data_IF_938848468350
#
_entry.id   IF_938848468350
#
_cell.length_a   1.000
_cell.length_b   1.000
_cell.length_c   1.000
_cell.angle_alpha   90.00
_cell.angle_beta   90.00
_cell.angle_gamma   90.00
#
_symmetry.space_group_name_H-M   'P 1'
#
loop_
_entity.id
_entity.type
_entity.pdbx_description
1 polymer ?
#
# COMPACT_ATOMS: atom_id res chain seq x y z
N UNK A 1 17.98 -54.26 -17.17
CA UNK A 1 16.92 -53.49 -17.79
C UNK A 1 15.96 -53.30 -16.57
N UNK A 2 15.42 -52.25 -16.26
CA UNK A 2 13.89 -52.56 -15.39
C UNK A 2 12.85 -53.06 -15.55
N UNK A 3 12.51 -54.08 -14.65
CA UNK A 3 11.36 -54.67 -15.04
C UNK A 3 10.18 -54.01 -15.67
N UNK A 4 9.84 -53.07 -15.50
CA UNK A 4 9.09 -52.36 -15.38
C UNK A 4 8.97 -51.20 -16.68
N UNK A 5 9.98 -51.19 -17.49
CA UNK A 5 10.02 -50.34 -18.70
C UNK A 5 9.20 -50.40 -19.49
N UNK A 6 8.35 -49.90 -20.22
CA UNK A 6 7.49 -49.76 -21.75
C UNK A 6 7.96 -50.58 -22.69
N UNK A 7 9.92 -50.29 -23.43
CA UNK A 7 9.99 -51.48 -24.23
C UNK A 7 9.80 -52.60 -24.22
N UNK A 8 9.75 -53.41 -22.57
CA UNK A 8 10.05 -54.64 -22.10
C UNK A 8 8.06 -55.53 -22.10
N UNK A 9 7.37 -53.95 -21.68
CA UNK A 9 6.19 -54.68 -22.19
C UNK A 9 5.42 -55.12 -23.29
N UNK A 10 6.51 -54.10 -24.32
CA UNK A 10 6.10 -54.31 -25.53
C UNK A 10 7.02 -55.33 -26.93
N UNK A 11 8.17 -55.94 -25.84
CA UNK A 11 8.77 -56.81 -26.03
C UNK A 11 7.88 -58.39 -25.57
N UNK A 12 7.60 -58.17 -24.56
CA UNK A 12 6.72 -59.79 -23.85
C UNK A 12 5.07 -59.72 -24.58
N UNK A 13 4.58 -58.12 -25.40
CA UNK A 13 3.14 -58.12 -25.59
C UNK A 13 3.85 -59.47 -27.68
N UNK A 14 4.77 -59.12 -27.87
CA UNK A 14 5.28 -59.67 -29.38
C UNK A 14 5.60 -60.80 -29.12
N UNK A 15 6.36 -61.11 -27.75
CA UNK A 15 6.55 -62.66 -27.16
C UNK A 15 5.63 -63.21 -27.49
N UNK A 16 4.31 -63.04 -26.61
CA UNK A 16 3.02 -63.39 -26.43
C UNK A 16 2.18 -63.63 -27.59
N UNK A 17 2.30 -63.30 -28.85
CA UNK A 17 1.79 -63.16 -29.65
C UNK A 17 2.49 -64.04 -30.53
N UNK A 18 3.79 -64.24 -30.62
CA UNK A 18 4.68 -65.63 -31.44
C UNK A 18 4.60 -66.47 -30.66
N UNK A 19 4.18 -67.12 -29.62
CA UNK A 19 4.05 -67.94 -28.77
C UNK A 19 2.31 -68.87 -29.24
N UNK A 20 1.38 -67.86 -28.95
CA UNK A 20 0.10 -68.04 -29.45
C UNK A 20 0.34 -68.87 -30.99
N UNK A 21 0.36 -68.31 -31.96
CA UNK A 21 1.21 -67.95 -32.70
C UNK A 21 2.33 -69.86 -33.83
N UNK A 22 2.31 -69.93 -32.55
CA UNK A 22 3.18 -71.91 -32.23
C UNK A 22 2.14 -72.87 -31.95
N UNK A 23 1.18 -72.25 -31.13
CA UNK A 23 0.59 -73.01 -30.21
C UNK A 23 0.80 -73.15 -28.92
N UNK A 24 1.87 -72.61 -28.29
CA UNK A 24 2.01 -72.44 -26.83
C UNK A 24 0.88 -71.34 -26.49
N UNK A 25 0.11 -71.94 -25.88
CA UNK A 25 -0.79 -70.88 -25.19
C UNK A 25 -0.78 -70.25 -24.04
N UNK A 26 -0.46 -71.58 -23.20
CA UNK A 26 -0.02 -70.86 -22.06
C UNK A 26 1.62 -70.27 -21.89
N UNK A 27 2.23 -70.30 -22.06
CA UNK A 27 3.68 -69.26 -22.43
C UNK A 27 3.17 -67.53 -23.16
N UNK A 28 1.93 -67.76 -24.15
CA UNK A 28 1.31 -66.51 -24.51
C UNK A 28 0.80 -65.83 -23.54
N UNK A 29 0.04 -66.48 -22.85
CA UNK A 29 -1.16 -66.03 -21.76
C UNK A 29 0.42 -64.98 -20.52
N UNK A 30 0.42 -65.90 -20.33
CA UNK A 30 2.20 -65.73 -18.96
C UNK A 30 2.26 -64.59 -19.27
N UNK A 31 3.14 -64.64 -21.09
CA UNK A 31 3.76 -63.55 -21.45
C UNK A 31 2.51 -62.15 -21.57
N UNK A 32 1.56 -61.65 -22.10
CA UNK A 32 0.66 -60.88 -22.20
C UNK A 32 0.05 -60.73 -20.88
N UNK A 33 -0.24 -61.44 -19.79
CA UNK A 33 -0.34 -60.97 -18.51
C UNK A 33 1.04 -60.01 -17.63
N UNK A 34 1.71 -60.21 -17.95
CA UNK A 34 2.89 -59.49 -17.53
C UNK A 34 3.58 -58.11 -18.45
N UNK A 35 3.18 -57.89 -19.64
CA UNK A 35 3.02 -57.18 -20.56
C UNK A 35 2.13 -56.04 -19.81
N UNK A 36 0.65 -56.00 -19.79
CA UNK A 36 -0.38 -55.70 -19.23
C UNK A 36 -0.31 -55.32 -18.17
N UNK A 37 0.14 -55.87 -16.97
CA UNK A 37 0.77 -55.55 -15.81
C UNK A 37 1.53 -54.21 -15.56
N UNK A 38 2.52 -54.05 -16.80
CA UNK A 38 3.42 -53.03 -16.61
C UNK A 38 2.81 -51.59 -17.35
N UNK A 39 1.85 -51.96 -18.39
CA UNK A 39 1.30 -51.21 -18.72
C UNK A 39 0.35 -50.20 -18.03
N UNK A 40 -0.55 -51.60 -16.94
CA UNK A 40 -1.78 -50.49 -16.40
C UNK A 40 -0.83 -49.74 -14.86
N UNK A 41 0.70 -50.41 -14.66
CA UNK A 41 1.52 -49.79 -13.78
C UNK A 41 1.91 -48.37 -14.10
N UNK A 42 2.44 -48.67 -15.47
CA UNK A 42 2.36 -47.10 -16.29
C UNK A 42 1.50 -46.23 -16.45
N UNK A 43 0.01 -46.53 -16.67
CA UNK A 43 -1.62 -45.38 -16.89
C UNK A 43 -1.00 -44.74 -15.56
N UNK A 44 -1.39 -45.46 -14.05
CA UNK A 44 -1.24 -45.29 -13.04
C UNK A 44 0.19 -44.43 -12.58
N UNK A 45 1.32 -44.75 -13.00
CA UNK A 45 2.00 -43.82 -12.39
C UNK A 45 2.28 -42.63 -13.29
N UNK A 46 1.74 -42.00 -14.70
CA UNK A 46 1.26 -40.98 -15.68
C UNK A 46 0.61 -40.29 -14.90
N UNK A 47 -0.59 -41.41 -14.72
CA UNK A 47 -2.11 -40.57 -13.92
C UNK A 47 -1.20 -39.82 -12.31
N UNK A 48 -0.92 -40.21 -11.60
CA UNK A 48 -0.57 -39.85 -10.80
C UNK A 48 0.51 -38.72 -11.00
N UNK A 49 1.31 -38.80 -11.94
CA UNK A 49 2.69 -37.13 -12.10
C UNK A 49 1.61 -36.26 -12.66
N UNK A 50 0.93 -36.49 -13.64
CA UNK A 50 -0.26 -35.37 -14.03
C UNK A 50 -0.47 -34.75 -12.78
N UNK A 51 -1.15 -35.77 -12.23
CA UNK A 51 -2.37 -35.09 -10.64
C UNK A 51 -1.25 -34.53 -9.87
N UNK A 52 -0.01 -34.60 -9.50
CA UNK A 52 1.00 -33.83 -8.96
C UNK A 52 1.17 -32.55 -9.66
N UNK A 53 1.44 -32.75 -10.56
CA UNK A 53 1.54 -31.58 -11.40
C UNK A 53 0.74 -30.46 -11.66
N UNK A 54 -0.41 -30.57 -11.94
CA UNK A 54 -1.78 -30.24 -11.53
C UNK A 54 -2.10 -29.36 -9.99
N UNK A 55 -1.65 -30.38 -8.99
CA UNK A 55 -2.07 -29.83 -7.58
C UNK A 55 -1.11 -28.96 -7.53
N UNK A 56 0.49 -28.85 -7.60
CA UNK A 56 1.42 -28.24 -7.97
C UNK A 56 0.99 -26.57 -8.44
N UNK A 57 0.70 -26.83 -9.95
CA UNK A 57 0.13 -25.76 -10.75
C UNK A 57 -1.31 -24.55 -9.58
N UNK A 58 -2.16 -25.66 -9.33
CA UNK A 58 -3.10 -25.24 -8.67
C UNK A 58 -2.49 -24.21 -7.09
N UNK A 59 -1.68 -24.94 -6.42
CA UNK A 59 -1.22 -24.58 -5.10
C UNK A 59 -0.38 -22.74 -5.87
N UNK A 60 0.05 -22.90 -6.35
CA UNK A 60 1.10 -21.81 -7.19
C UNK A 60 0.22 -20.89 -7.61
N UNK A 61 -1.17 -20.56 -7.99
CA UNK A 61 -1.89 -20.00 -8.11
C UNK A 61 -2.40 -19.45 -7.50
N UNK A 62 -3.06 -20.48 -6.06
CA UNK A 62 -3.65 -20.16 -4.75
C UNK A 62 -2.52 -18.79 -4.14
N UNK A 63 -1.22 -19.51 -4.24
CA UNK A 63 -0.38 -18.25 -3.64
C UNK A 63 -0.24 -17.01 -4.20
N UNK A 64 0.08 -17.23 -5.28
CA UNK A 64 -0.13 -16.05 -6.28
C UNK A 64 -1.42 -15.17 -6.04
N UNK A 65 -2.39 -15.50 -5.64
CA UNK A 65 -4.05 -15.21 -5.53
C UNK A 65 -4.45 -14.40 -4.07
N UNK A 66 -3.26 -14.93 -3.02
CA UNK A 66 -2.90 -14.70 -1.64
C UNK A 66 -2.03 -13.62 -1.64
N UNK A 67 -1.04 -13.07 -2.20
CA UNK A 67 -0.08 -12.25 -2.45
C UNK A 67 -1.14 -10.94 -3.62
N UNK A 68 -1.73 -11.41 -4.27
CA UNK A 68 -2.76 -10.32 -5.00
C UNK A 68 -3.58 -9.62 -3.92
N UNK A 69 -4.62 -10.89 -3.26
CA UNK A 69 -4.91 -10.42 -2.09
C UNK A 69 -4.86 -9.21 -1.45
N UNK A 70 -3.66 -10.05 -0.41
CA UNK A 70 -3.06 -8.85 0.20
C UNK A 70 -2.44 -7.43 0.11
N UNK A 71 -1.72 -7.56 -1.31
CA UNK A 71 -1.82 -6.16 -1.84
C UNK A 71 -2.57 -5.48 -1.95
N UNK A 72 -3.90 -5.80 -2.02
CA UNK A 72 -5.14 -5.31 -2.50
C UNK A 72 -5.64 -4.73 -0.80
N UNK A 73 -5.49 -5.41 -0.45
CA UNK A 73 -5.91 -5.02 1.32
C UNK A 73 -5.07 -4.04 2.00
N UNK A 74 -3.50 -4.32 1.77
CA UNK A 74 -2.94 -3.44 1.97
C UNK A 74 -2.98 -1.63 0.91
N UNK A 75 -3.27 -1.59 0.06
CA UNK A 75 -3.83 -0.88 -0.58
C UNK A 75 -4.81 -0.29 -0.05
N UNK A 76 -5.80 -0.92 0.29
CA UNK A 76 -7.20 -0.43 0.83
C UNK A 76 -7.03 0.60 1.67
N UNK A 77 -6.55 -0.15 3.12
CA UNK A 77 -5.82 0.24 4.48
C UNK A 77 -5.30 1.50 4.26
N UNK A 78 -4.52 1.50 3.56
CA UNK A 78 -3.38 2.96 3.19
C UNK A 78 -4.22 4.23 2.72
N UNK A 79 -5.30 3.76 1.61
CA UNK A 79 -6.52 4.45 0.97
C UNK A 79 -7.18 5.27 2.38
N UNK A 80 -8.15 4.75 3.30
CA UNK A 80 -8.21 4.51 4.24
C UNK A 80 -7.93 5.27 5.35
N UNK A 81 -6.71 5.18 5.75
CA UNK A 81 -5.60 5.74 6.74
C UNK A 81 -5.95 6.93 5.92
N UNK A 82 -5.18 7.08 4.87
CA UNK A 82 -4.71 8.39 4.08
C UNK A 82 -6.35 9.39 3.77
N UNK A 83 -7.31 8.72 4.05
CA UNK A 83 -8.58 9.61 3.81
C UNK A 83 -8.97 10.01 5.42
N UNK A 84 -9.06 9.35 6.05
CA UNK A 84 -8.86 9.42 7.46
C UNK A 84 -8.29 10.29 8.47
N UNK A 85 -6.50 10.52 7.36
CA UNK A 85 -5.40 11.74 8.01
C UNK A 85 -6.08 12.57 7.83
N UNK A 86 -6.80 13.05 6.22
CA UNK A 86 -6.77 14.22 5.73
C UNK A 86 -7.97 14.59 6.42
N UNK A 87 -9.35 13.72 6.51
CA UNK A 87 -10.10 14.15 7.61
C UNK A 87 -9.99 15.04 8.80
N UNK A 88 -8.97 14.16 9.32
CA UNK A 88 -8.25 14.95 11.09
C UNK A 88 -7.57 15.82 10.52
N UNK A 89 -6.85 16.14 9.41
CA UNK A 89 -6.15 17.84 8.97
C UNK A 89 -7.39 18.67 8.80
N UNK A 90 -8.33 18.15 8.51
CA UNK A 90 -9.38 19.20 7.86
C UNK A 90 -10.41 19.39 9.52
N UNK A 91 -10.64 18.56 10.26
CA UNK A 91 -11.07 18.76 11.51
C UNK A 91 -10.32 19.64 12.62
N UNK A 92 -9.05 19.77 12.31
CA UNK A 92 -7.85 20.19 12.98
C UNK A 92 -8.15 22.24 12.27
N UNK A 93 -8.10 21.82 10.95
CA UNK A 93 -8.20 23.10 10.30
C UNK A 93 -9.14 23.88 10.44
N UNK A 94 -10.08 23.57 10.62
CA UNK A 94 -11.88 24.32 11.41
C UNK A 94 -11.43 24.16 12.59
N UNK A 95 -11.38 23.59 13.51
CA UNK A 95 -10.73 24.12 14.96
C UNK A 95 -9.71 25.18 15.36
N UNK A 96 -9.12 25.38 14.64
CA UNK A 96 -7.95 26.44 14.66
C UNK A 96 -8.16 27.50 13.72
N UNK A 97 -9.25 27.50 12.82
CA UNK A 97 -9.58 28.52 11.93
C UNK A 97 -10.47 29.31 12.91
N UNK A 98 -11.60 28.11 14.11
CA UNK A 98 -12.55 29.23 14.70
C UNK A 98 -11.65 29.78 16.25
N UNK A 99 -10.68 29.22 16.56
CA UNK A 99 -9.40 29.93 17.82
C UNK A 99 -9.01 31.02 16.88
N UNK A 100 -8.42 31.30 15.59
CA UNK A 100 -7.85 32.61 15.05
C UNK A 100 -8.94 33.34 15.15
N UNK A 101 -10.06 33.07 14.71
CA UNK A 101 -11.40 34.19 14.40
C UNK A 101 -11.65 34.72 15.99
N UNK A 102 -11.92 33.60 16.67
CA UNK A 102 -12.12 34.77 18.02
C UNK A 102 -10.99 35.39 18.51
N UNK A 103 -9.83 35.04 18.68
CA UNK A 103 -8.34 35.86 18.81
C UNK A 103 -8.45 37.19 17.44
N UNK A 104 -9.00 37.12 16.51
CA UNK A 104 -9.03 38.00 15.48
C UNK A 104 -10.12 39.40 15.74
N UNK A 105 -11.24 39.15 15.89
CA UNK A 105 -12.53 39.54 16.66
C UNK A 105 -11.99 40.85 17.54
N UNK A 106 -11.26 39.95 18.48
CA UNK A 106 -10.51 40.49 20.25
C UNK A 106 -9.56 41.87 19.40
N UNK A 107 -9.04 41.87 18.33
CA UNK A 107 -7.77 42.88 17.59
C UNK A 107 -8.23 44.04 16.50
N UNK A 108 -8.32 44.99 17.65
CA UNK A 108 -8.78 46.11 16.56
C UNK A 108 -7.27 46.33 15.65
N UNK A 109 -6.20 46.40 15.67
CA UNK A 109 -5.40 46.51 14.73
C UNK A 109 -4.71 45.24 14.58
N UNK A 110 -3.93 45.21 13.59
CA UNK A 110 -2.74 43.99 12.78
C UNK A 110 -2.03 44.24 14.39
N UNK A 111 -1.30 44.72 14.53
CA UNK A 111 -0.48 45.00 15.77
C UNK A 111 -0.68 44.07 16.88
N UNK A 112 -2.12 44.27 17.16
CA UNK A 112 -2.80 43.77 18.40
C UNK A 112 -2.83 41.80 17.72
N UNK A 113 -2.90 42.07 17.06
CA UNK A 113 -3.49 40.38 16.21
C UNK A 113 -1.72 39.50 16.30
N UNK A 114 -0.87 40.60 16.20
CA UNK A 114 0.18 39.66 15.86
C UNK A 114 1.13 39.52 17.45
N UNK A 115 0.31 40.64 18.35
CA UNK A 115 0.88 40.12 19.83
C UNK A 115 -0.32 38.62 20.39
N UNK A 116 -1.00 39.16 20.21
CA UNK A 116 -2.16 38.02 20.95
C UNK A 116 -1.67 36.84 19.74
N UNK A 117 -1.03 36.72 18.64
CA UNK A 117 -0.01 35.12 18.10
C UNK A 117 1.07 35.15 18.53
N UNK A 118 1.76 36.13 19.58
CA UNK A 118 3.08 35.73 20.42
C UNK A 118 3.67 36.48 19.40
N UNK A 119 4.03 37.27 18.92
CA UNK A 119 4.88 37.68 17.67
C UNK A 119 4.91 39.13 18.62
N UNK A 120 6.36 39.42 19.12
CA UNK A 120 6.73 40.87 19.51
C UNK A 120 6.29 41.86 18.62
N UNK A 121 5.97 42.81 18.94
CA UNK A 121 5.45 44.37 18.25
C UNK A 121 6.30 45.57 18.94
N UNK A 122 7.34 45.97 18.51
CA UNK A 122 7.99 47.77 19.27
C UNK A 122 6.89 48.41 18.99
N UNK A 123 7.53 49.35 19.77
CA UNK A 123 6.67 50.53 19.62
C UNK A 123 5.16 50.99 20.81
N UNK A 124 4.56 50.43 21.45
CA UNK A 124 4.11 50.35 23.13
C UNK A 124 2.55 50.22 21.73
N UNK A 125 1.55 51.07 22.11
CA UNK A 125 0.77 51.00 21.67
C UNK A 125 -0.03 51.21 20.08
N UNK A 126 0.73 51.92 19.83
CA UNK A 126 0.70 52.62 18.44
C UNK A 126 1.88 52.90 17.83
N UNK A 127 2.90 51.28 17.05
CA UNK A 127 3.55 51.50 16.57
C UNK A 127 3.69 52.01 14.97
N UNK A 128 5.38 51.97 14.46
CA UNK A 128 5.68 52.76 13.48
C UNK A 128 5.59 51.47 12.03
N UNK A 129 4.83 52.29 11.26
CA UNK A 129 4.99 51.34 10.02
C UNK A 129 5.95 50.12 10.05
N UNK A 130 7.80 50.55 10.30
CA UNK A 130 8.56 50.20 9.99
C UNK A 130 8.73 49.28 11.20
N UNK A 131 8.43 49.05 12.19
CA UNK A 131 8.22 48.28 13.15
C UNK A 131 6.84 47.06 13.24
N UNK A 132 6.02 47.62 12.38
CA UNK A 132 5.24 47.04 12.06
C UNK A 132 5.48 45.89 11.35
N UNK A 133 5.93 46.62 9.94
CA UNK A 133 6.61 45.38 8.98
C UNK A 133 7.59 44.47 9.68
N UNK A 134 8.38 44.67 10.55
CA UNK A 134 9.70 44.16 11.01
C UNK A 134 8.78 42.88 12.30
N UNK A 135 7.79 43.57 12.98
CA UNK A 135 7.01 42.32 13.25
C UNK A 135 5.86 41.33 12.44
N UNK A 136 5.63 41.75 11.42
CA UNK A 136 4.84 41.26 10.61
C UNK A 136 6.04 40.19 10.03
N UNK A 137 7.12 40.24 9.16
CA UNK A 137 8.55 39.57 8.52
C UNK A 137 8.46 38.46 9.91
N UNK A 138 8.64 38.57 10.97
CA UNK A 138 8.77 37.79 12.34
C UNK A 138 7.81 37.06 11.91
N UNK A 139 6.35 37.01 11.93
CA UNK A 139 5.32 36.17 12.19
C UNK A 139 5.24 35.24 10.77
N UNK A 140 5.91 35.51 9.60
CA UNK A 140 5.94 35.07 8.19
C UNK A 140 6.90 34.28 8.42
N UNK A 141 8.22 34.41 9.32
CA UNK A 141 9.24 33.55 9.31
C UNK A 141 8.83 32.06 10.42
N UNK A 142 8.07 32.99 11.43
CA UNK A 142 8.01 31.61 12.31
C UNK A 142 6.76 30.92 12.01
N UNK A 143 5.89 31.16 11.60
CA UNK A 143 4.42 30.54 10.64
C UNK A 143 4.80 30.02 9.14
N UNK A 144 5.87 30.12 8.73
CA UNK A 144 6.73 29.84 7.34
C UNK A 144 5.99 28.19 7.61
N UNK A 145 4.86 27.92 6.12
CA UNK A 145 4.50 26.18 5.98
C UNK A 145 6.07 25.78 5.83
N UNK A 146 6.91 25.83 5.26
CA UNK A 146 8.00 24.86 5.35
C UNK A 146 8.78 24.70 6.38
N UNK A 147 8.77 25.62 7.24
CA UNK A 147 9.52 25.60 8.30
C UNK A 147 8.52 24.36 9.60
N UNK A 148 7.39 24.95 9.30
CA UNK A 148 6.17 24.25 10.49
C UNK A 148 6.60 22.85 9.94
N UNK A 149 6.65 22.45 8.57
CA UNK A 149 6.90 21.02 8.53
C UNK A 149 8.35 20.22 8.57
N UNK A 150 9.26 20.92 9.26
CA UNK A 150 10.30 20.48 9.82
C UNK A 150 10.12 20.66 11.53
N UNK A 151 9.55 21.56 11.67
CA UNK A 151 10.01 21.84 13.59
C UNK A 151 8.61 21.58 14.68
N UNK A 152 7.54 21.47 13.83
CA UNK A 152 6.07 20.84 14.21
C UNK A 152 5.77 19.83 15.03
N UNK A 153 5.75 19.15 15.96
CA UNK A 153 5.40 18.62 17.26
C UNK A 153 4.58 17.61 16.35
N UNK A 154 3.13 18.39 16.40
CA UNK A 154 2.45 17.66 15.89
C UNK A 154 1.42 17.97 14.35
N UNK A 155 0.82 17.40 14.13
CA UNK A 155 -0.05 17.88 12.80
C UNK A 155 -1.03 19.62 13.26
N UNK A 156 -1.89 18.95 14.21
CA UNK A 156 -2.20 20.90 14.81
C UNK A 156 -1.28 21.50 14.82
N UNK A 157 0.17 21.97 15.33
CA UNK A 157 0.86 22.89 15.23
C UNK A 157 1.40 23.08 13.66
N UNK A 158 1.06 22.36 13.23
CA UNK A 158 1.65 22.49 11.11
C UNK A 158 0.29 23.21 10.67
N UNK A 159 -1.11 22.76 11.17
CA UNK A 159 -2.40 23.17 10.37
C UNK A 159 -2.66 24.71 11.30
N UNK A 160 -2.14 24.96 12.57
CA UNK A 160 -1.42 26.01 12.96
C UNK A 160 -0.73 27.28 12.48
N UNK A 161 0.25 26.76 12.02
CA UNK A 161 0.96 27.90 11.67
C UNK A 161 0.69 27.91 9.78
N UNK A 162 0.30 26.91 9.22
CA UNK A 162 -0.16 27.43 8.01
C UNK A 162 -1.72 28.48 8.14
N UNK A 163 -2.40 28.11 8.90
CA UNK A 163 -3.23 29.16 8.79
C UNK A 163 -3.33 30.65 9.34
N UNK A 164 -2.21 30.74 10.68
CA UNK A 164 -1.87 32.08 11.04
C UNK A 164 -1.01 32.49 9.99
N UNK A 165 -0.23 31.69 9.22
CA UNK A 165 0.27 32.44 7.84
C UNK A 165 -0.48 33.06 6.95
N UNK A 166 -1.54 32.29 6.27
CA UNK A 166 -2.48 32.88 5.46
C UNK A 166 -3.47 34.16 6.50
N UNK A 167 -3.92 33.80 7.55
CA UNK A 167 -4.76 34.97 8.59
C UNK A 167 -3.91 36.43 8.20
N UNK A 168 -2.30 36.09 8.80
CA UNK A 168 -1.71 37.56 8.74
C UNK A 168 -1.03 38.29 7.77
N UNK A 169 -1.06 37.25 6.58
CA UNK A 169 -1.43 37.72 5.31
C UNK A 169 -2.17 38.33 4.60
N UNK A 170 -2.48 37.78 4.64
CA UNK A 170 -4.65 38.62 4.34
C UNK A 170 -4.90 39.83 5.36
N UNK A 171 -4.69 39.53 6.33
CA UNK A 171 -4.83 41.15 7.52
C UNK A 171 -3.80 41.90 6.93
N UNK A 172 -2.62 41.79 6.70
CA UNK A 172 -1.50 42.82 6.15
C UNK A 172 -2.05 43.62 5.07
N UNK A 173 -2.41 42.70 3.77
CA UNK A 173 -2.64 43.40 2.86
C UNK A 173 -4.18 44.19 2.95
N UNK A 174 -4.84 43.61 3.60
CA UNK A 174 -6.11 44.59 4.15
C UNK A 174 -5.77 45.65 4.65
N UNK A 175 -4.95 45.80 5.65
CA UNK A 175 -4.43 47.64 5.77
C UNK A 175 -3.43 48.23 5.02
N UNK A 176 -2.58 47.36 4.44
CA UNK A 176 -1.93 48.58 3.43
C UNK A 176 -2.85 49.17 2.19
N UNK A 177 -3.72 48.62 2.22
CA UNK A 177 -4.79 49.24 1.22
C UNK A 177 -6.08 50.18 1.57
N UNK A 178 -5.68 50.76 3.30
CA UNK A 178 -6.45 51.65 3.59
C UNK A 178 -5.67 52.80 4.00
#
# INVERSE_FOLDING_TARGET
GDPTHPDLAATLYRLAALRDAAGDGDGAAAAYERAFAILDLQEHQGSEASRRTAAAAADRQAAVAARQREKLEAYRDRLASATSAEADRDRLRAAVRADLAQREAGCATLADLLRALGVTVEGGGAPTAQQLASAYKRALLRYHPDRAATRAADERERVHAEEVFKLVTQRFEHEARR
#
